data_IF_449355676640
#
_entry.id   IF_449355676640
#
_cell.length_a   1.000
_cell.length_b   1.000
_cell.length_c   1.000
_cell.angle_alpha   90.00
_cell.angle_beta   90.00
_cell.angle_gamma   90.00
#
_symmetry.space_group_name_H-M   'P 1'
#
loop_
_entity.id
_entity.type
_entity.pdbx_description
1 polymer ?
#
# COMPACT_ATOMS: atom_id res chain seq x y z
N UNK A 1 26.04 8.04 13.53
CA UNK A 1 25.09 9.16 14.46
C UNK A 1 24.44 7.87 15.19
N UNK A 2 23.89 8.93 16.57
CA UNK A 2 22.62 8.04 17.33
C UNK A 2 21.57 7.47 16.61
N UNK A 3 20.97 6.27 16.37
CA UNK A 3 20.05 5.94 15.99
C UNK A 3 18.78 5.38 16.94
N UNK A 4 17.94 6.76 17.51
CA UNK A 4 17.21 6.35 18.22
C UNK A 4 15.25 5.35 18.13
N UNK A 5 16.50 4.21 19.21
CA UNK A 5 15.62 3.12 19.13
C UNK A 5 14.28 3.54 20.09
N UNK A 6 12.82 3.48 19.88
CA UNK A 6 11.76 3.46 20.71
C UNK A 6 11.35 1.86 20.82
N UNK A 7 11.10 1.46 22.08
CA UNK A 7 10.79 0.26 22.25
C UNK A 7 9.58 -0.05 22.84
N UNK A 8 8.71 -0.75 22.32
CA UNK A 8 6.62 -0.68 23.25
C UNK A 8 6.90 -1.58 23.24
N UNK A 9 6.36 -2.15 24.34
CA UNK A 9 5.61 -3.35 25.20
C UNK A 9 4.00 -3.41 24.93
N UNK A 10 3.24 -4.16 24.27
CA UNK A 10 1.84 -4.19 24.07
C UNK A 10 1.17 -2.40 24.37
N UNK A 11 1.57 -1.94 23.09
CA UNK A 11 1.35 -0.19 22.94
C UNK A 11 1.89 0.59 23.65
N UNK A 12 2.55 0.34 25.24
CA UNK A 12 3.20 0.97 25.66
C UNK A 12 4.36 1.41 25.83
N UNK A 13 5.15 3.03 25.91
CA UNK A 13 6.39 3.26 25.42
C UNK A 13 7.34 2.20 27.17
N UNK A 14 7.72 1.56 26.69
CA UNK A 14 9.14 0.87 27.59
C UNK A 14 10.24 1.34 28.12
N UNK A 15 11.28 2.11 26.65
CA UNK A 15 12.34 2.68 26.81
C UNK A 15 12.90 2.90 25.57
N UNK A 16 13.36 3.61 25.03
CA UNK A 16 14.16 5.04 24.39
C UNK A 16 15.36 4.40 24.27
N UNK A 17 16.70 4.26 23.52
CA UNK A 17 17.77 4.10 23.48
C UNK A 17 18.61 4.68 22.07
N UNK A 18 20.11 4.92 22.32
CA UNK A 18 20.24 5.80 21.47
C UNK A 18 20.85 5.14 20.37
N UNK A 19 20.81 3.61 20.11
CA UNK A 19 21.47 2.90 19.27
C UNK A 19 20.87 1.78 19.30
N UNK A 20 21.11 0.94 17.99
CA UNK A 20 20.69 -0.62 18.26
C UNK A 20 21.14 -1.70 19.28
N UNK A 21 22.41 -1.04 19.89
CA UNK A 21 23.28 -2.06 20.10
C UNK A 21 23.07 -1.76 21.85
N UNK A 22 22.99 -0.69 22.43
CA UNK A 22 22.17 -0.72 23.64
C UNK A 22 20.43 -0.68 23.67
N UNK A 23 20.07 -0.68 22.85
CA UNK A 23 18.76 -1.36 22.59
C UNK A 23 18.64 -2.76 22.95
N UNK A 24 19.59 -3.68 21.92
CA UNK A 24 19.36 -5.19 22.11
C UNK A 24 20.19 -5.28 23.11
N UNK A 25 21.03 -5.00 23.71
CA UNK A 25 21.49 -5.40 25.55
C UNK A 25 20.60 -5.20 26.52
N UNK A 26 19.68 -4.16 26.09
CA UNK A 26 18.47 -4.22 27.48
C UNK A 26 17.01 -5.05 26.84
N UNK A 27 17.19 -5.15 25.77
CA UNK A 27 16.13 -6.20 25.64
C UNK A 27 16.69 -7.73 25.57
N UNK A 28 17.79 -8.06 25.44
CA UNK A 28 18.73 -9.56 26.11
C UNK A 28 18.52 -9.80 27.48
N UNK A 29 18.86 -8.72 28.17
CA UNK A 29 18.68 -8.63 29.71
C UNK A 29 17.40 -8.98 30.44
N UNK A 30 16.23 -8.10 29.51
CA UNK A 30 15.01 -8.21 29.88
C UNK A 30 14.22 -9.36 29.76
N UNK A 31 15.13 -9.83 28.47
CA UNK A 31 14.01 -11.25 28.18
C UNK A 31 14.58 -12.78 28.32
N UNK A 32 15.96 -12.29 28.80
CA UNK A 32 17.01 -13.39 28.98
C UNK A 32 17.80 -14.26 27.68
N UNK A 33 17.31 -13.57 26.57
CA UNK A 33 17.76 -13.58 25.31
C UNK A 33 19.30 -13.43 24.49
N UNK A 34 20.10 -14.36 23.73
CA UNK A 34 21.11 -14.18 22.97
C UNK A 34 20.89 -12.56 22.55
N UNK A 35 21.59 -11.77 22.62
CA UNK A 35 21.90 -10.66 22.41
C UNK A 35 21.78 -10.32 20.78
N UNK A 36 22.11 -11.42 19.52
CA UNK A 36 22.47 -11.06 18.67
C UNK A 36 20.75 -11.42 18.16
N UNK A 37 20.13 -12.31 18.49
CA UNK A 37 18.72 -12.51 18.61
C UNK A 37 18.05 -11.63 18.48
N UNK A 38 17.99 -10.52 19.55
CA UNK A 38 17.54 -9.24 19.69
C UNK A 38 17.90 -8.51 19.11
N UNK A 39 19.22 -8.22 18.52
CA UNK A 39 19.73 -7.08 17.19
C UNK A 39 18.84 -7.93 16.49
N UNK A 40 18.64 -8.96 15.73
CA UNK A 40 18.15 -9.20 14.46
C UNK A 40 16.63 -9.03 14.40
N UNK A 41 16.09 -9.00 16.06
CA UNK A 41 14.81 -8.85 16.19
C UNK A 41 14.44 -7.37 16.11
N UNK A 42 15.31 -6.73 16.79
CA UNK A 42 15.06 -4.75 16.59
C UNK A 42 15.41 -4.42 15.38
N UNK A 43 16.68 -4.80 14.49
CA UNK A 43 16.39 -4.72 13.24
C UNK A 43 15.67 -4.66 12.04
N UNK A 44 14.58 -5.55 12.05
CA UNK A 44 13.56 -6.21 11.47
C UNK A 44 12.86 -5.67 11.69
N UNK A 45 12.36 -5.15 13.13
CA UNK A 45 11.39 -4.64 13.81
C UNK A 45 11.02 -3.24 13.25
N UNK A 46 12.57 -2.42 13.50
CA UNK A 46 12.15 -0.77 12.67
C UNK A 46 12.23 -0.88 11.38
N UNK A 47 12.97 -1.77 10.58
CA UNK A 47 12.89 -1.58 9.27
C UNK A 47 11.71 -2.33 8.65
N UNK A 48 10.80 -2.95 8.86
CA UNK A 48 10.11 -3.41 7.85
C UNK A 48 8.60 -3.70 9.04
N UNK A 49 8.61 -3.07 10.52
CA UNK A 49 7.61 -3.13 11.16
C UNK A 49 7.11 -4.43 11.61
N UNK A 50 8.22 -5.19 12.03
CA UNK A 50 8.00 -6.87 12.24
C UNK A 50 7.77 -7.11 13.84
N UNK A 51 7.01 -7.29 14.78
CA UNK A 51 6.56 -7.31 16.05
C UNK A 51 7.18 -8.37 16.88
N UNK A 52 8.05 -8.23 17.42
CA UNK A 52 8.70 -9.88 18.07
C UNK A 52 7.52 -10.32 19.42
N UNK A 53 7.04 -11.50 19.27
CA UNK A 53 6.34 -11.66 20.64
C UNK A 53 7.23 -12.98 21.60
N UNK A 54 7.10 -12.64 23.37
CA UNK A 54 7.42 -13.50 24.02
C UNK A 54 6.06 -13.50 24.55
N UNK A 55 5.75 -14.82 24.84
CA UNK A 55 4.47 -15.19 25.58
C UNK A 55 3.45 -14.76 25.03
N UNK A 56 2.90 -13.78 25.62
CA UNK A 56 1.57 -12.81 25.28
C UNK A 56 1.89 -11.54 25.08
N UNK A 57 3.37 -11.10 25.33
CA UNK A 57 3.71 -9.99 25.17
C UNK A 57 4.26 -9.39 23.67
N UNK A 58 3.96 -8.74 23.04
CA UNK A 58 3.89 -8.09 21.25
C UNK A 58 4.81 -6.79 21.70
N UNK A 59 6.23 -6.34 21.10
CA UNK A 59 7.37 -6.19 21.17
C UNK A 59 7.47 -5.00 20.17
N UNK A 60 7.69 -4.01 20.29
CA UNK A 60 7.78 -3.19 18.81
C UNK A 60 8.70 -2.02 19.21
N UNK A 61 9.45 -2.17 18.00
CA UNK A 61 11.08 -1.10 17.37
C UNK A 61 10.71 0.26 16.86
N UNK A 62 10.57 1.13 16.80
CA UNK A 62 10.46 2.54 16.03
C UNK A 62 11.58 2.78 16.05
N UNK A 63 11.93 3.31 14.71
CA UNK A 63 12.78 4.23 14.25
C UNK A 63 12.58 5.25 13.78
N UNK A 64 13.24 6.74 13.61
CA UNK A 64 13.07 7.24 12.60
C UNK A 64 12.75 7.18 11.37
N UNK A 65 11.67 8.01 10.47
CA UNK A 65 11.20 7.21 9.17
C UNK A 65 12.51 7.27 7.71
N UNK A 66 13.32 8.20 8.69
CA UNK A 66 14.35 8.18 7.20
C UNK A 66 15.47 7.51 7.57
N UNK A 67 15.59 7.00 8.90
CA UNK A 67 17.02 6.08 9.24
C UNK A 67 16.15 4.38 9.36
N UNK A 68 15.24 4.48 9.28
CA UNK A 68 14.54 3.17 9.09
C UNK A 68 14.55 2.69 7.62
N UNK A 69 14.11 3.93 6.23
CA UNK A 69 14.51 3.82 5.34
C UNK A 69 15.86 3.56 4.94
N UNK A 70 16.68 4.15 5.05
CA UNK A 70 17.56 3.91 4.72
C UNK A 70 18.70 3.25 4.81
N UNK A 71 18.28 2.45 6.33
CA UNK A 71 18.66 1.06 6.69
C UNK A 71 18.27 0.08 5.92
N UNK A 72 16.58 -0.09 5.59
CA UNK A 72 16.37 -0.95 4.91
C UNK A 72 16.94 -1.28 3.41
N UNK A 73 17.09 0.22 2.47
CA UNK A 73 17.77 0.19 1.50
C UNK A 73 19.16 -0.63 1.51
N UNK A 74 20.16 0.23 2.61
CA UNK A 74 21.24 -0.64 3.10
C UNK A 74 21.05 -2.19 2.83
N UNK A 75 20.05 -2.56 3.60
CA UNK A 75 19.86 -4.38 3.86
C UNK A 75 19.58 -5.06 3.07
N UNK A 76 18.80 -4.80 1.53
CA UNK A 76 18.60 -4.41 0.28
C UNK A 76 19.57 -5.00 -0.77
N UNK A 77 20.33 -3.87 -0.71
CA UNK A 77 21.07 -3.65 -1.61
C UNK A 77 22.93 -4.90 -1.36
N UNK A 78 22.84 -5.01 0.29
CA UNK A 78 23.53 -6.13 0.43
C UNK A 78 23.15 -8.00 0.72
N UNK A 79 22.00 -7.75 -0.10
CA UNK A 79 20.98 -9.39 -0.11
C UNK A 79 21.66 -9.80 1.48
N UNK A 80 21.38 -8.99 2.39
CA UNK A 80 21.77 -9.16 3.69
C UNK A 80 20.40 -9.90 4.72
N UNK A 81 20.78 -10.83 5.68
CA UNK A 81 19.80 -11.89 5.74
C UNK A 81 18.68 -11.13 6.72
N UNK A 82 18.75 -10.28 7.29
CA UNK A 82 17.72 -9.20 7.73
C UNK A 82 16.76 -8.59 6.57
N UNK A 83 17.42 -8.53 5.40
CA UNK A 83 16.49 -8.28 3.93
C UNK A 83 15.22 -8.68 4.02
N UNK A 84 14.21 -8.09 3.50
CA UNK A 84 12.71 -8.39 3.02
C UNK A 84 13.06 -9.66 2.48
N UNK A 85 11.96 -10.53 2.18
CA UNK A 85 12.25 -11.83 1.40
C UNK A 85 11.41 -11.65 0.67
N UNK A 86 11.26 -12.22 -0.96
CA UNK A 86 10.89 -11.86 -1.90
C UNK A 86 10.55 -13.30 -2.48
N UNK A 87 9.32 -13.64 -3.15
CA UNK A 87 8.24 -14.53 -2.94
C UNK A 87 7.78 -14.40 -4.16
N UNK A 88 7.64 -15.50 -4.91
CA UNK A 88 6.97 -15.66 -5.81
C UNK A 88 5.58 -16.60 -5.19
N UNK A 89 4.39 -16.15 -5.65
CA UNK A 89 2.85 -17.13 -5.61
C UNK A 89 2.23 -16.91 -6.14
N UNK A 90 1.50 -18.05 -6.54
CA UNK A 90 0.53 -18.54 -7.74
C UNK A 90 -0.73 -18.02 -7.17
N UNK A 91 -1.70 -17.09 -8.07
CA UNK A 91 -3.09 -17.06 -8.00
C UNK A 91 -3.79 -17.69 -9.36
N UNK A 92 -4.94 -18.00 -9.21
CA UNK A 92 -6.26 -18.66 -10.07
C UNK A 92 -6.72 -17.21 -10.62
N UNK A 93 -6.89 -16.60 -11.78
CA UNK A 93 -7.78 -15.97 -12.28
C UNK A 93 -9.49 -16.04 -12.31
N UNK A 94 -9.03 -18.00 -12.51
CA UNK A 94 -10.78 -18.39 -12.50
C UNK A 94 -11.25 -18.55 -11.00
N UNK A 95 -10.57 -18.63 -10.37
CA UNK A 95 -11.18 -18.57 -8.46
C UNK A 95 -11.28 -17.33 -8.33
N UNK A 96 -10.29 -16.16 -8.43
CA UNK A 96 -9.98 -14.56 -7.46
C UNK A 96 -9.72 -13.50 -9.20
N UNK A 97 -10.77 -12.81 -8.82
CA UNK A 97 -10.43 -11.66 -9.55
C UNK A 97 -9.98 -10.89 -9.47
N UNK A 98 -8.36 -10.81 -9.40
CA UNK A 98 -7.47 -9.49 -8.33
C UNK A 98 -7.66 -8.61 -9.46
N UNK A 99 -7.77 -8.47 -10.34
CA UNK A 99 -7.73 -6.84 -11.58
C UNK A 99 -9.05 -6.55 -10.81
N UNK A 100 -10.02 -6.97 -10.50
CA UNK A 100 -11.11 -5.93 -9.90
C UNK A 100 -11.20 -5.59 -8.79
N UNK A 101 -10.33 -6.42 -7.88
CA UNK A 101 -9.95 -6.50 -6.30
C UNK A 101 -8.81 -5.33 -6.06
N UNK A 102 -7.80 -5.29 -6.68
CA UNK A 102 -6.79 -4.43 -6.61
C UNK A 102 -7.17 -2.70 -7.17
N UNK A 103 -8.39 -2.82 -8.36
CA UNK A 103 -9.26 -1.50 -8.69
C UNK A 103 -10.07 -1.33 -7.82
N UNK A 104 -10.37 -1.88 -6.40
CA UNK A 104 -11.30 -1.52 -5.36
C UNK A 104 -11.13 -1.25 -4.15
N UNK A 105 -9.67 -2.21 -4.05
CA UNK A 105 -9.15 -1.98 -2.38
C UNK A 105 -7.72 -1.55 -2.37
N UNK A 106 -7.64 -0.98 -1.67
CA UNK A 106 -6.18 -0.64 -1.40
C UNK A 106 -5.06 -1.60 -0.42
N UNK A 107 -6.20 -2.69 -0.27
CA UNK A 107 -5.18 -4.04 0.53
C UNK A 107 -6.25 -5.17 0.08
N UNK A 108 -5.70 -6.44 0.22
CA UNK A 108 -6.63 -7.13 -0.30
C UNK A 108 -6.26 -8.87 1.26
N UNK A 109 -6.70 -8.94 1.97
CA UNK A 109 -6.98 -10.03 2.57
C UNK A 109 -6.58 -11.40 2.10
N UNK A 110 -5.21 -12.14 1.90
CA UNK A 110 -4.59 -12.75 1.01
C UNK A 110 -4.44 -14.24 1.98
N UNK A 111 -4.74 -15.47 1.47
CA UNK A 111 -5.00 -16.32 2.45
C UNK A 111 -3.12 -16.85 2.45
N UNK A 112 -3.04 -16.94 3.60
CA UNK A 112 -1.61 -17.34 4.37
C UNK A 112 -1.61 -18.65 3.93
N UNK A 113 -0.48 -18.99 2.92
CA UNK A 113 -0.11 -20.07 2.53
C UNK A 113 1.38 -20.57 2.78
N UNK A 114 1.95 -19.57 3.81
CA UNK A 114 3.46 -19.38 4.31
C UNK A 114 3.38 -18.52 5.19
N UNK A 115 4.70 -18.67 6.26
CA UNK A 115 4.62 -17.58 7.09
C UNK A 115 5.54 -15.93 6.27
N UNK A 116 4.68 -15.28 5.88
CA UNK A 116 5.11 -14.12 5.50
C UNK A 116 4.80 -13.19 6.56
N UNK A 117 6.26 -12.32 6.45
CA UNK A 117 6.34 -11.34 7.65
C UNK A 117 6.06 -9.89 7.10
N UNK A 118 5.89 -8.75 7.63
CA UNK A 118 5.90 -7.50 7.47
C UNK A 118 6.61 -7.01 6.48
N UNK A 119 6.53 -6.50 5.40
CA UNK A 119 7.44 -6.14 4.70
C UNK A 119 7.85 -6.81 3.37
N UNK A 120 7.81 -7.94 3.22
CA UNK A 120 8.10 -9.87 2.56
C UNK A 120 7.17 -8.67 1.38
N UNK A 121 8.11 -8.84 0.07
CA UNK A 121 7.78 -8.70 -1.65
C UNK A 121 7.01 -9.89 -2.08
N UNK A 122 5.99 -9.94 -2.55
CA UNK A 122 4.96 -11.21 -3.34
C UNK A 122 4.92 -11.05 -4.67
N UNK A 123 5.53 -11.75 -5.67
CA UNK A 123 5.58 -11.51 -7.42
C UNK A 123 4.01 -12.62 -7.29
N UNK A 124 3.06 -12.09 -7.99
CA UNK A 124 1.77 -12.78 -8.22
C UNK A 124 1.72 -13.07 -9.46
N UNK A 125 2.04 -14.84 -9.89
CA UNK A 125 2.04 -15.36 -10.89
C UNK A 125 0.35 -15.81 -11.51
N UNK A 126 -0.29 -15.15 -12.54
CA UNK A 126 -1.36 -15.78 -12.99
C UNK A 126 -1.52 -17.02 -13.84
N UNK A 127 -2.16 -18.12 -12.74
CA UNK A 127 -2.39 -19.77 -13.83
C UNK A 127 -3.34 -19.26 -14.80
N UNK A 128 -3.79 -20.69 -14.85
CA UNK A 128 -4.71 -20.77 -16.23
C UNK A 128 -4.08 -21.00 -17.75
N UNK A 129 -5.17 -19.72 -18.23
CA UNK A 129 -4.72 -18.89 -19.52
C UNK A 129 -3.68 -17.89 -19.79
N UNK A 130 -3.73 -17.12 -18.51
CA UNK A 130 -2.60 -16.23 -18.36
C UNK A 130 -1.28 -16.49 -18.20
N UNK A 131 -0.62 -17.71 -17.58
CA UNK A 131 0.20 -18.18 -17.49
C UNK A 131 1.80 -17.18 -17.38
N UNK A 132 1.94 -16.13 -16.48
CA UNK A 132 2.56 -14.96 -16.02
C UNK A 132 2.79 -14.26 -15.05
N UNK A 133 3.82 -13.54 -14.97
CA UNK A 133 3.98 -12.69 -13.16
C UNK A 133 3.36 -11.45 -13.64
N UNK A 134 2.31 -10.77 -13.17
CA UNK A 134 1.39 -9.47 -13.15
C UNK A 134 1.67 -8.62 -12.36
N UNK A 135 1.55 -9.10 -11.01
CA UNK A 135 1.51 -7.85 -9.55
C UNK A 135 2.93 -8.25 -9.08
N UNK A 136 3.27 -7.12 -8.03
CA UNK A 136 4.27 -7.07 -7.10
C UNK A 136 3.30 -6.45 -5.89
N UNK A 137 3.26 -6.84 -4.45
CA UNK A 137 2.56 -6.74 -3.94
C UNK A 137 3.57 -7.02 -2.56
N UNK A 138 3.08 -5.79 -1.76
CA UNK A 138 4.14 -5.69 -0.17
C UNK A 138 2.66 -6.20 1.07
N UNK A 139 3.42 -7.02 1.98
CA UNK A 139 3.02 -8.13 2.97
C UNK A 139 3.01 -6.65 4.06
N UNK A 140 1.69 -5.82 4.14
CA UNK A 140 1.65 -4.61 5.23
C UNK A 140 1.28 -5.38 6.48
N UNK A 141 0.67 -6.62 6.84
CA UNK A 141 0.35 -7.33 7.73
C UNK A 141 0.31 -9.06 7.64
N UNK A 142 1.79 -9.43 8.77
CA UNK A 142 2.03 -10.97 8.08
C UNK A 142 0.44 -11.24 8.53
N UNK A 143 0.03 -11.46 9.89
CA UNK A 143 -0.58 -12.38 10.56
C UNK A 143 -1.88 -11.59 10.77
N UNK A 144 -2.94 -11.36 10.16
CA UNK A 144 -4.30 -10.78 10.37
C UNK A 144 -5.42 -11.63 11.10
N UNK A 145 -5.69 -10.73 12.48
CA UNK A 145 -6.68 -11.60 13.29
C UNK A 145 -7.96 -12.30 12.44
N UNK A 146 -8.53 -12.68 13.07
CA UNK A 146 -9.70 -13.61 12.15
C UNK A 146 -10.79 -12.83 11.89
N UNK A 147 -11.27 -11.79 13.48
CA UNK A 147 -12.01 -10.70 13.80
C UNK A 147 -11.92 -9.86 12.95
N UNK A 148 -10.88 -9.01 12.25
CA UNK A 148 -10.35 -8.27 11.22
C UNK A 148 -10.31 -8.39 10.00
N UNK A 149 -10.55 -9.77 9.79
CA UNK A 149 -10.70 -10.28 8.56
C UNK A 149 -12.10 -9.72 7.59
N UNK A 150 -12.54 -8.72 7.06
CA UNK A 150 -13.67 -8.48 6.17
C UNK A 150 -13.36 -9.07 4.92
N UNK A 151 -13.51 -10.19 4.63
CA UNK A 151 -13.83 -11.01 3.41
C UNK A 151 -14.50 -10.32 2.29
N UNK A 152 -14.37 -10.11 0.83
CA UNK A 152 -15.26 -9.77 -0.13
C UNK A 152 -15.13 -10.36 -0.97
N UNK A 153 -16.24 -11.53 -0.75
CA UNK A 153 -16.53 -12.59 -1.26
C UNK A 153 -17.16 -12.50 -2.82
N UNK A 154 -17.33 -11.13 -3.00
CA UNK A 154 -17.85 -10.65 -4.70
C UNK A 154 -16.86 -10.89 -5.71
N UNK A 155 -15.59 -11.23 -5.26
CA UNK A 155 -14.88 -11.65 -6.61
C UNK A 155 -14.18 -12.92 -5.96
N UNK A 156 -14.84 -13.79 -5.90
CA UNK A 156 -14.51 -14.94 -5.94
C UNK A 156 -15.28 -15.97 -6.97
N UNK A 157 -15.59 -16.19 -7.30
CA UNK A 157 -16.00 -16.99 -8.93
C UNK A 157 -17.12 -18.57 -8.49
N UNK A 158 -16.40 -18.80 -7.38
CA UNK A 158 -17.24 -20.03 -6.58
C UNK A 158 -17.45 -20.30 -4.96
N UNK A 159 -18.78 -20.24 -4.87
CA UNK A 159 -19.37 -20.41 -3.28
C UNK A 159 -18.71 -21.58 -2.65
N UNK A 160 -18.47 -22.93 -2.90
CA UNK A 160 -17.92 -23.96 -2.63
C UNK A 160 -16.91 -24.37 -1.51
N UNK A 161 -16.09 -23.13 -1.83
CA UNK A 161 -14.99 -23.15 -1.39
C UNK A 161 -14.68 -22.57 0.05
N UNK A 162 -16.24 -22.34 0.51
CA UNK A 162 -15.78 -21.28 1.57
C UNK A 162 -15.88 -21.81 2.69
N UNK A 163 -16.62 -22.81 3.82
CA UNK A 163 -16.67 -23.21 4.61
C UNK A 163 -15.24 -23.63 5.17
N UNK A 164 -14.46 -24.23 4.10
CA UNK A 164 -12.80 -24.85 4.56
C UNK A 164 -12.18 -23.49 4.96
N UNK A 165 -12.22 -22.29 4.64
CA UNK A 165 -11.48 -21.07 4.70
C UNK A 165 -11.73 -20.11 6.04
N UNK A 166 -12.80 -20.75 7.07
CA UNK A 166 -12.89 -19.60 8.06
C UNK A 166 -11.69 -19.51 8.98
N UNK A 167 -11.16 -21.07 8.99
CA UNK A 167 -10.04 -21.12 10.30
C UNK A 167 -8.88 -20.91 9.73
N UNK A 168 -8.30 -20.57 8.61
CA UNK A 168 -7.24 -20.08 7.95
C UNK A 168 -6.69 -18.86 8.05
N UNK A 169 -5.37 -18.63 8.50
CA UNK A 169 -4.30 -17.77 8.84
C UNK A 169 -4.58 -16.57 7.70
N UNK A 170 -4.57 -15.60 7.52
CA UNK A 170 -4.79 -14.30 6.44
C UNK A 170 -3.66 -13.28 6.52
N UNK A 171 -2.84 -12.93 5.24
CA UNK A 171 -2.17 -11.76 5.34
C UNK A 171 -2.81 -10.47 4.75
N UNK A 172 -2.22 -9.54 5.45
CA UNK A 172 -2.96 -8.26 4.33
C UNK A 172 -1.84 -7.90 3.81
N UNK A 173 -2.46 -7.37 2.21
CA UNK A 173 -1.17 -7.73 0.78
C UNK A 173 -1.60 -5.57 0.26
N UNK A 174 -0.70 -5.55 -0.18
CA UNK A 174 -0.69 -4.18 -0.90
C UNK A 174 -0.40 -4.04 -2.54
N UNK A 175 -1.05 -3.87 -3.49
CA UNK A 175 -0.50 -3.26 -4.78
C UNK A 175 0.44 -2.55 -4.74
N UNK A 176 1.89 -2.90 -5.51
CA UNK A 176 2.79 -1.84 -5.15
C UNK A 176 2.93 -1.29 -6.39
N UNK A 177 3.08 -2.61 -7.30
CA UNK A 177 3.35 -2.34 -8.88
C UNK A 177 2.31 -3.44 -9.93
N UNK A 178 2.48 -3.06 -11.03
CA UNK A 178 1.44 -3.65 -12.54
C UNK A 178 1.92 -4.17 -13.09
N UNK A 179 2.34 -4.87 -13.98
CA UNK A 179 2.79 -5.13 -15.51
C UNK A 179 2.06 -5.80 -16.33
N UNK A 180 2.22 -5.87 -17.33
CA UNK A 180 1.16 -7.16 -18.86
C UNK A 180 2.90 -7.13 -19.61
N UNK A 181 3.26 -8.16 -19.41
CA UNK A 181 4.07 -8.55 -20.62
C UNK A 181 4.62 -10.16 -20.46
N UNK A 182 4.60 -10.30 -21.86
CA UNK A 182 4.66 -11.94 -22.51
C UNK A 182 6.53 -12.16 -21.49
N UNK A 183 7.36 -11.09 -21.71
CA UNK A 183 8.50 -11.65 -21.06
C UNK A 183 8.33 -12.14 -19.55
N UNK A 184 7.25 -11.95 -18.88
CA UNK A 184 7.46 -12.56 -17.27
C UNK A 184 6.39 -13.46 -17.85
N UNK A 185 6.00 -14.11 -18.97
CA UNK A 185 5.52 -16.04 -19.30
C UNK A 185 6.48 -17.23 -18.54
N UNK A 186 5.74 -18.23 -18.34
CA UNK A 186 6.09 -19.21 -17.84
C UNK A 186 7.25 -19.63 -18.44
N UNK A 187 7.53 -19.67 -19.56
CA UNK A 187 8.66 -20.03 -20.68
C UNK A 187 9.72 -18.70 -20.22
N UNK A 188 9.70 -17.43 -19.92
CA UNK A 188 10.78 -16.93 -19.63
C UNK A 188 11.26 -17.53 -18.25
N UNK A 189 10.18 -17.08 -17.17
CA UNK A 189 10.68 -17.74 -16.27
C UNK A 189 11.74 -18.98 -16.28
N UNK A 190 11.31 -20.01 -16.68
CA UNK A 190 11.83 -21.18 -16.92
C UNK A 190 13.36 -20.84 -17.38
N UNK A 191 13.34 -19.80 -18.27
CA UNK A 191 14.87 -19.61 -18.92
C UNK A 191 16.08 -19.08 -17.79
N UNK A 192 15.44 -18.23 -17.07
CA UNK A 192 16.03 -17.79 -15.81
C UNK A 192 16.07 -18.47 -14.63
N UNK A 193 15.59 -19.74 -14.75
CA UNK A 193 16.30 -20.54 -13.41
C UNK A 193 14.76 -21.15 -12.81
N UNK A 194 13.78 -20.58 -13.14
CA UNK A 194 12.23 -21.41 -12.43
C UNK A 194 12.32 -22.80 -12.86
N UNK A 195 12.62 -23.59 -11.46
CA UNK A 195 12.32 -25.24 -12.03
C UNK A 195 10.91 -25.79 -11.07
N UNK A 196 10.49 -26.12 -11.74
CA UNK A 196 9.56 -27.51 -11.54
C UNK A 196 8.23 -26.26 -11.86
N UNK A 197 6.90 -27.07 -11.14
CA UNK A 197 5.46 -25.92 -11.21
C UNK A 197 5.61 -25.26 -10.19
N UNK A 198 4.32 -23.95 -10.20
CA UNK A 198 4.37 -23.07 -9.30
C UNK A 198 3.23 -23.64 -8.59
N UNK A 199 3.28 -24.24 -7.99
CA UNK A 199 2.36 -24.80 -7.23
C UNK A 199 1.68 -24.58 -5.95
N UNK A 200 2.67 -23.48 -4.93
CA UNK A 200 3.15 -22.67 -4.08
C UNK A 200 3.35 -21.55 -3.71
N UNK A 201 3.73 -21.24 -2.73
CA UNK A 201 4.55 -19.79 -2.20
C UNK A 201 6.11 -20.30 -2.96
N UNK A 202 7.08 -19.85 -3.60
CA UNK A 202 7.92 -20.33 -3.57
C UNK A 202 9.08 -18.80 -3.15
N UNK A 203 10.42 -19.22 -1.99
CA UNK A 203 11.15 -17.93 -1.89
C UNK A 203 12.19 -17.87 -3.89
N UNK A 204 12.46 -16.51 -4.35
CA UNK A 204 12.91 -16.22 -5.00
C UNK A 204 14.24 -15.82 -4.84
N UNK A 205 15.47 -15.98 -5.67
CA UNK A 205 16.95 -16.11 -5.08
C UNK A 205 17.79 -15.90 -6.47
N UNK A 206 18.54 -15.07 -6.39
CA UNK A 206 20.08 -15.20 -7.75
C UNK A 206 19.06 -14.70 -8.80
N UNK A 207 19.53 -14.85 -9.85
CA UNK A 207 19.27 -14.63 -11.19
C UNK A 207 17.80 -14.51 -11.40
N UNK A 208 16.81 -15.15 -10.79
CA UNK A 208 15.37 -15.26 -11.39
C UNK A 208 14.63 -14.39 -10.26
N UNK A 209 15.11 -14.53 -9.32
CA UNK A 209 14.77 -12.97 -8.11
C UNK A 209 15.00 -11.61 -9.04
N UNK A 210 16.48 -11.17 -9.52
CA UNK A 210 16.94 -10.09 -10.62
C UNK A 210 15.80 -10.17 -11.39
N UNK A 211 15.70 -11.04 -12.17
CA UNK A 211 15.04 -10.90 -14.06
C UNK A 211 13.80 -10.52 -13.75
N UNK A 212 12.81 -11.02 -12.31
CA UNK A 212 11.65 -11.03 -12.40
C UNK A 212 11.68 -9.34 -11.86
N UNK A 213 12.39 -8.84 -10.84
CA UNK A 213 12.28 -7.91 -10.35
C UNK A 213 12.63 -6.71 -10.93
N UNK A 214 13.14 -6.82 -12.01
CA UNK A 214 13.65 -5.85 -13.14
C UNK A 214 12.90 -5.16 -14.28
N UNK A 215 11.46 -5.78 -14.19
CA UNK A 215 10.43 -5.67 -14.78
C UNK A 215 9.10 -4.15 -13.92
N UNK A 216 9.32 -4.23 -12.54
CA UNK A 216 8.89 -3.79 -11.77
C UNK A 216 9.38 -2.06 -10.90
N UNK A 217 9.77 -1.54 -11.61
CA UNK A 217 10.33 -0.38 -11.33
C UNK A 217 8.84 0.84 -11.07
N UNK A 218 7.60 0.45 -11.14
CA UNK A 218 6.63 1.47 -10.52
C UNK A 218 6.65 1.59 -9.10
N UNK A 219 6.15 2.19 -8.24
CA UNK A 219 5.69 2.31 -6.88
C UNK A 219 4.46 3.16 -7.18
N UNK A 220 3.27 2.43 -7.18
CA UNK A 220 1.97 2.75 -6.98
C UNK A 220 1.56 3.29 -5.61
N UNK A 221 2.34 2.81 -4.48
CA UNK A 221 2.01 3.83 -3.35
C UNK A 221 2.58 4.97 -3.12
N UNK A 222 3.72 5.19 -4.34
CA UNK A 222 4.14 6.50 -4.21
C UNK A 222 2.83 7.58 -5.14
N UNK A 223 3.02 8.64 -3.97
CA UNK A 223 1.43 9.81 -4.36
C UNK A 223 2.30 10.20 -5.85
N UNK A 224 1.97 9.37 -6.83
CA UNK A 224 1.86 9.67 -8.17
C UNK A 224 0.75 11.21 -8.64
N UNK A 225 1.58 12.41 -8.46
CA UNK A 225 0.85 13.26 -8.71
C UNK A 225 0.84 13.05 -10.23
N UNK A 226 -0.03 13.99 -11.41
CA UNK A 226 -0.05 13.90 -12.58
C UNK A 226 0.53 15.03 -12.93
N UNK A 227 2.07 15.41 -12.45
CA UNK A 227 2.60 16.47 -12.89
C UNK A 227 4.19 16.08 -12.51
N UNK A 228 4.25 14.71 -12.33
CA UNK A 228 6.04 13.91 -12.73
C UNK A 228 5.78 12.61 -14.00
N UNK A 229 5.73 13.47 -14.60
CA UNK A 229 6.05 12.81 -15.99
C UNK A 229 7.52 12.92 -16.56
N UNK A 230 8.49 12.13 -16.57
CA UNK A 230 9.81 12.18 -17.07
C UNK A 230 9.77 12.71 -18.38
N UNK A 231 10.68 13.74 -18.89
CA UNK A 231 10.66 14.71 -19.80
C UNK A 231 10.78 13.30 -21.26
N UNK A 232 9.87 13.24 -21.21
CA UNK A 232 9.96 12.26 -22.78
C UNK A 232 8.44 12.79 -23.70
N UNK A 233 9.02 13.59 -24.70
CA UNK A 233 7.97 14.30 -25.65
C UNK A 233 7.33 12.87 -26.73
N UNK A 234 7.52 11.72 -26.65
CA UNK A 234 6.80 10.98 -27.23
C UNK A 234 5.59 10.68 -26.95
N UNK A 235 4.53 11.05 -27.84
CA UNK A 235 2.82 11.28 -28.08
C UNK A 235 2.88 10.33 -28.92
N UNK A 236 1.62 9.36 -28.40
CA UNK A 236 1.07 8.40 -28.81
C UNK A 236 0.88 6.92 -28.37
N UNK A 237 2.31 7.04 -27.02
CA UNK A 237 1.71 5.68 -26.33
C UNK A 237 1.05 5.83 -25.73
N UNK A 238 0.35 4.39 -25.40
CA UNK A 238 -1.28 4.23 -24.43
C UNK A 238 -0.31 4.22 -23.28
N UNK A 239 -0.27 5.22 -22.51
CA UNK A 239 0.60 5.46 -21.37
C UNK A 239 -0.48 5.09 -20.46
N UNK A 240 -1.60 4.10 -19.91
CA UNK A 240 -2.48 3.81 -18.48
C UNK A 240 -2.11 4.59 -17.60
N UNK A 241 -2.32 5.90 -17.49
CA UNK A 241 -2.36 6.68 -16.02
C UNK A 241 -3.27 6.39 -15.58
N UNK A 242 -3.35 5.18 -14.62
CA UNK A 242 -4.34 4.70 -13.58
C UNK A 242 -4.61 6.10 -12.94
N UNK A 243 -5.37 7.04 -12.92
CA UNK A 243 -6.27 8.13 -12.48
C UNK A 243 -5.96 7.47 -10.68
N UNK A 244 -5.30 8.21 -9.91
CA UNK A 244 -4.73 8.41 -8.86
C UNK A 244 -5.79 7.13 -8.11
N UNK A 245 -5.23 6.11 -7.26
CA UNK A 245 -5.60 5.37 -6.04
C UNK A 245 -6.20 6.60 -4.98
N UNK A 246 -7.19 6.87 -4.68
CA UNK A 246 -7.59 8.04 -3.92
C UNK A 246 -8.70 7.76 -3.50
N UNK A 247 -9.17 6.00 -3.00
CA UNK A 247 -10.73 6.04 -2.42
C UNK A 247 -10.76 4.96 -1.37
N UNK A 248 -9.30 5.59 -0.09
CA UNK A 248 -8.65 4.42 0.91
C UNK A 248 -9.92 4.18 1.53
N UNK A 249 -11.06 3.80 1.51
CA UNK A 249 -11.79 3.22 2.14
C UNK A 249 -13.54 3.42 1.34
N UNK A 250 -13.50 2.69 0.41
CA UNK A 250 -15.18 2.56 0.19
C UNK A 250 -16.28 3.13 0.80
N UNK A 251 -16.56 2.95 2.07
CA UNK A 251 -17.97 3.23 3.10
C UNK A 251 -17.03 4.66 3.59
N UNK A 252 -16.19 5.25 3.66
CA UNK A 252 -15.87 6.31 4.25
C UNK A 252 -16.15 7.55 3.00
N UNK A 253 -15.63 7.10 1.49
CA UNK A 253 -16.17 7.34 0.81
C UNK A 253 -18.05 7.73 0.70
N UNK A 254 -18.46 6.55 0.70
CA UNK A 254 -20.19 6.44 0.25
C UNK A 254 -20.67 7.38 1.42
N UNK A 255 -19.95 7.58 2.83
CA UNK A 255 -20.48 8.04 3.68
C UNK A 255 -20.32 9.69 3.52
N UNK A 256 -18.85 9.88 3.14
CA UNK A 256 -19.06 11.22 2.80
C UNK A 256 -20.03 12.15 2.00
N UNK A 257 -20.50 11.13 0.83
CA UNK A 257 -20.66 11.39 -0.06
C UNK A 257 -22.75 11.51 0.04
N UNK A 258 -22.88 10.79 0.74
CA UNK A 258 -24.29 11.04 1.48
C UNK A 258 -24.52 11.79 2.86
N UNK A 259 -23.33 12.29 3.00
CA UNK A 259 -23.36 13.67 4.41
C UNK A 259 -23.45 14.80 3.49
N UNK A 260 -22.29 14.82 2.46
CA UNK A 260 -21.96 15.88 2.12
C UNK A 260 -22.94 16.77 0.16
N UNK A 261 -23.31 15.33 -0.47
CA UNK A 261 -23.38 15.38 -1.84
C UNK A 261 -22.76 15.19 -2.59
N UNK A 262 -22.95 15.28 -3.73
CA UNK A 262 -21.69 14.73 -5.11
C UNK A 262 -21.17 16.50 -5.77
N UNK A 263 -21.44 17.48 -4.60
CA UNK A 263 -21.39 18.68 -5.22
C UNK A 263 -19.61 19.41 -4.79
N UNK A 264 -18.90 19.58 -5.73
CA UNK A 264 -18.02 20.24 -5.11
C UNK A 264 -18.18 21.26 -3.89
N UNK A 265 -17.19 20.88 -2.78
CA UNK A 265 -17.29 21.79 -2.29
C UNK A 265 -16.25 22.98 -1.90
N UNK A 266 -15.25 23.03 -3.29
CA UNK A 266 -14.69 24.52 -3.63
C UNK A 266 -15.65 25.02 -4.64
N UNK A 267 -15.15 24.48 -5.88
CA UNK A 267 -16.37 25.10 -6.90
C UNK A 267 -17.61 25.39 -7.13
N UNK A 268 -18.44 24.43 -5.74
CA UNK A 268 -19.85 24.18 -6.19
C UNK A 268 -20.23 23.40 -7.49
N UNK A 269 -19.15 22.78 -8.57
CA UNK A 269 -19.70 21.78 -9.77
C UNK A 269 -20.35 20.74 -9.51
N UNK A 270 -21.33 20.00 -10.00
CA UNK A 270 -21.68 18.89 -9.96
C UNK A 270 -22.33 18.35 -11.35
N UNK A 271 -21.56 17.39 -11.40
CA UNK A 271 -21.43 16.95 -12.72
C UNK A 271 -22.86 15.72 -13.36
N UNK A 272 -23.60 15.33 -12.75
CA UNK A 272 -24.68 15.19 -12.46
C UNK A 272 -25.41 16.08 -13.57
N UNK A 273 -25.56 17.54 -13.23
CA UNK A 273 -26.00 18.44 -13.60
C UNK A 273 -25.55 18.82 -14.91
N UNK A 274 -24.28 18.88 -15.14
CA UNK A 274 -23.96 19.19 -15.95
C UNK A 274 -23.80 18.52 -17.17
N UNK A 275 -23.82 16.90 -17.09
CA UNK A 275 -23.15 16.08 -18.20
C UNK A 275 -24.05 15.42 -18.17
N UNK A 276 -25.23 15.23 -17.32
CA UNK A 276 -26.37 14.38 -17.07
C UNK A 276 -25.56 13.52 -16.83
N UNK A 277 -26.30 12.15 -16.98
CA UNK A 277 -26.49 10.63 -16.37
C UNK A 277 -24.92 9.94 -16.23
N UNK A 278 -23.99 10.01 -17.01
CA UNK A 278 -22.99 9.56 -17.38
C UNK A 278 -21.93 10.37 -16.13
N UNK A 279 -22.25 11.87 -15.71
CA UNK A 279 -21.75 12.17 -14.72
C UNK A 279 -22.42 12.04 -13.08
N UNK A 280 -23.14 11.19 -12.87
CA UNK A 280 -24.10 10.71 -11.39
C UNK A 280 -22.73 10.08 -10.57
N UNK A 281 -22.85 10.67 -9.51
CA UNK A 281 -21.41 10.18 -8.63
C UNK A 281 -20.26 10.66 -8.85
N UNK A 282 -20.23 11.27 -9.81
CA UNK A 282 -18.74 11.38 -10.54
C UNK A 282 -17.94 12.80 -9.39
N UNK A 283 -17.46 12.24 -8.97
CA UNK A 283 -16.72 13.48 -7.80
C UNK A 283 -15.64 12.48 -7.17
N UNK A 284 -14.76 13.10 -6.48
CA UNK A 284 -13.42 12.95 -6.04
C UNK A 284 -13.51 13.14 -4.22
N UNK A 285 -13.36 12.61 -3.63
CA UNK A 285 -13.00 12.55 -1.96
C UNK A 285 -11.76 12.91 -1.39
N UNK A 286 -11.25 14.48 -1.54
CA UNK A 286 -10.07 14.84 0.04
C UNK A 286 -9.82 14.76 0.93
N UNK A 287 -8.91 14.01 1.40
CA UNK A 287 -8.78 14.46 2.82
C UNK A 287 -8.11 15.68 3.22
N UNK A 288 -8.83 16.34 4.33
CA UNK A 288 -8.58 18.02 4.16
C UNK A 288 -7.04 17.59 5.49
N UNK A 289 -6.86 16.76 5.87
CA UNK A 289 -6.12 16.31 6.96
C UNK A 289 -4.99 15.62 6.04
N UNK A 290 -3.92 15.75 5.67
CA UNK A 290 -2.66 15.23 4.82
C UNK A 290 -1.87 14.48 5.37
N UNK A 291 -2.65 12.91 4.59
CA UNK A 291 -2.61 11.21 4.98
C UNK A 291 -0.94 11.28 5.89
N UNK A 292 -0.24 11.87 5.44
CA UNK A 292 1.17 11.79 6.24
C UNK A 292 1.63 12.14 7.07
N UNK A 293 0.15 12.93 8.19
CA UNK A 293 -0.01 13.34 9.13
C UNK A 293 -0.41 12.22 9.98
N UNK A 294 -1.11 11.66 9.38
CA UNK A 294 -1.86 10.42 9.98
C UNK A 294 -1.65 9.21 10.15
N UNK A 295 -1.40 8.59 11.60
CA UNK A 295 -0.29 7.25 11.77
C UNK A 295 -1.44 6.20 11.41
N UNK A 296 -1.20 4.98 11.85
CA UNK A 296 -1.10 3.57 11.04
C UNK A 296 -2.72 3.13 11.77
N UNK A 297 -3.22 3.97 12.48
CA UNK A 297 -4.81 3.32 13.17
C UNK A 297 -5.57 4.47 13.31
N UNK A 298 -5.19 5.23 12.37
CA UNK A 298 -6.55 6.62 12.08
C UNK A 298 -7.83 5.86 11.45
N UNK A 299 -9.02 5.84 12.33
CA UNK A 299 -10.39 5.91 12.08
C UNK A 299 -10.33 7.16 11.20
N UNK A 300 -10.82 7.02 9.91
CA UNK A 300 -11.17 8.36 8.78
C UNK A 300 -12.92 8.92 8.99
N UNK A 301 -12.64 9.79 10.29
CA UNK A 301 -14.13 9.78 9.64
C UNK A 301 -14.72 10.89 8.14
N UNK A 302 -15.64 10.13 8.12
CA UNK A 302 -15.87 10.77 6.89
C UNK A 302 -16.82 12.10 6.48
N UNK A 303 -16.98 12.60 7.80
CA UNK A 303 -17.68 13.86 8.11
C UNK A 303 -16.60 14.89 8.37
N UNK A 304 -15.54 14.69 9.30
CA UNK A 304 -14.61 15.42 9.75
C UNK A 304 -13.50 15.41 8.74
N UNK A 305 -13.22 14.31 8.31
CA UNK A 305 -11.60 14.52 7.62
C UNK A 305 -11.79 14.55 6.17
N UNK A 306 -13.10 14.05 5.43
CA UNK A 306 -13.14 13.92 4.24
C UNK A 306 -14.14 15.32 3.40
N UNK A 307 -13.83 15.80 2.36
CA UNK A 307 -14.70 16.73 1.39
C UNK A 307 -14.84 16.11 0.07
N UNK A 308 -16.43 16.46 -0.61
CA UNK A 308 -16.14 15.96 -2.03
C UNK A 308 -15.53 17.34 -2.80
N UNK A 309 -14.81 16.87 -4.03
CA UNK A 309 -14.32 17.97 -4.67
C UNK A 309 -13.58 17.65 -5.68
N UNK A 310 -14.03 18.07 -6.91
CA UNK A 310 -13.91 18.14 -8.15
C UNK A 310 -12.47 17.59 -8.91
N UNK A 311 -11.81 17.18 -9.42
CA UNK A 311 -10.73 16.86 -10.25
C UNK A 311 -9.51 17.85 -10.36
N UNK A 312 -10.49 18.38 -10.70
CA UNK A 312 -9.80 19.68 -11.02
C UNK A 312 -9.10 20.59 -9.64
N UNK A 313 -9.98 20.98 -8.79
CA UNK A 313 -9.97 21.92 -7.74
C UNK A 313 -9.19 20.72 -6.75
N UNK A 314 -9.15 19.15 -6.90
CA UNK A 314 -8.50 17.87 -5.53
C UNK A 314 -7.27 18.71 -6.22
N UNK A 315 -7.00 18.24 -7.81
CA UNK A 315 -5.65 18.48 -8.53
C UNK A 315 -5.08 19.86 -7.30
N UNK A 316 -5.54 21.33 -7.48
CA UNK A 316 -5.25 22.37 -6.85
C UNK A 316 -4.81 22.32 -5.21
N UNK A 317 -5.64 21.34 -4.76
CA UNK A 317 -5.39 21.16 -3.29
C UNK A 317 -4.30 20.37 -3.16
N UNK A 318 -3.95 19.88 -3.63
CA UNK A 318 -2.48 19.38 -3.52
C UNK A 318 -1.22 19.47 -4.13
N UNK A 319 -1.45 20.61 -4.71
CA UNK A 319 -0.13 21.44 -5.37
C UNK A 319 0.53 22.72 -4.27
N UNK A 320 1.57 22.72 -4.41
CA UNK A 320 2.38 23.16 -3.16
C UNK A 320 2.45 24.51 -3.71
N UNK A 321 2.25 25.78 -2.95
CA UNK A 321 2.76 26.76 -3.40
C UNK A 321 3.50 27.38 -1.63
N UNK A 322 4.82 28.11 -1.92
CA UNK A 322 5.67 28.74 -0.70
C UNK A 322 6.26 26.94 0.02
N UNK A 323 6.17 26.18 -0.55
CA UNK A 323 6.02 24.56 0.21
C UNK A 323 5.08 23.88 0.96
N UNK A 324 4.03 24.62 1.04
CA UNK A 324 2.54 24.39 1.41
C UNK A 324 1.80 23.65 0.92
N UNK A 325 0.73 23.07 0.98
CA UNK A 325 -0.84 23.04 0.53
C UNK A 325 -1.58 23.70 0.98
N UNK A 326 -2.69 23.60 -0.21
CA UNK A 326 -3.49 24.78 0.14
C UNK A 326 -5.10 24.25 0.74
N UNK A 327 -5.04 24.75 1.82
CA UNK A 327 -6.67 24.52 2.15
C UNK A 327 -7.44 24.73 1.58
N UNK A 328 -8.89 24.19 1.37
CA UNK A 328 -10.24 24.23 1.10
C UNK A 328 -10.42 25.72 0.76
N UNK A 329 -10.20 26.34 1.93
CA UNK A 329 -10.75 27.54 2.51
C UNK A 329 -10.03 28.47 1.44
N UNK A 330 -8.91 28.24 1.68
CA UNK A 330 -7.75 29.20 0.88
C UNK A 330 -7.91 29.24 -0.91
N UNK A 331 -8.60 27.72 -1.46
CA UNK A 331 -8.33 27.87 -2.74
C UNK A 331 -9.70 28.36 -3.18
N UNK A 332 -10.91 27.86 -2.17
CA UNK A 332 -12.17 28.79 -2.60
C UNK A 332 -11.76 30.53 -2.48
N UNK A 333 -11.04 31.07 -1.65
CA UNK A 333 -10.92 32.53 -1.49
C UNK A 333 -10.14 32.90 -2.72
N UNK A 334 -9.49 32.28 -3.37
CA UNK A 334 -8.75 32.51 -4.64
C UNK A 334 -9.52 32.25 -5.88
N UNK A 335 -10.03 31.71 -5.40
CA UNK A 335 -11.93 31.43 -6.87
C UNK A 335 -12.48 32.84 -6.69
N UNK A 336 -12.95 32.41 -5.68
CA UNK A 336 -13.40 33.97 -5.82
C UNK A 336 -12.95 35.62 -5.81
N UNK A 337 -11.45 35.64 -5.31
CA UNK A 337 -10.63 36.62 -5.90
C UNK A 337 -10.17 36.78 -6.91
N UNK A 338 -10.50 35.67 -7.94
CA UNK A 338 -10.19 36.12 -9.68
C UNK A 338 -11.53 36.06 -10.54
N UNK A 339 -12.20 36.53 -10.54
CA UNK A 339 -13.42 37.19 -10.96
C UNK A 339 -13.64 36.49 -12.59
N UNK A 340 -12.71 36.34 -13.28
CA UNK A 340 -12.63 35.17 -14.63
C UNK A 340 -13.13 33.77 -15.00
N UNK A 341 -13.06 33.61 -12.84
CA UNK A 341 -13.49 32.02 -12.77
C UNK A 341 -15.31 31.84 -12.69
N UNK A 342 -15.54 32.64 -12.96
CA UNK A 342 -17.51 32.38 -12.68
C UNK A 342 -17.94 31.18 -13.61
N UNK A 343 -18.08 30.42 -12.99
CA UNK A 343 -18.57 29.27 -13.74
C UNK A 343 -20.16 29.67 -13.62
N UNK A 344 -21.08 30.41 -14.46
CA UNK A 344 -21.55 30.28 -15.22
C UNK A 344 -21.77 29.82 -16.25
N UNK A 345 -22.09 28.47 -15.83
CA UNK A 345 -22.36 27.31 -16.77
C UNK A 345 -24.11 27.38 -17.74
N UNK A 346 -23.88 27.68 -18.57
CA UNK A 346 -24.80 27.77 -19.76
C UNK A 346 -26.19 26.63 -19.27
#
# INVERSE_FOLDING_TARGET
MATPITIFKNNQRLREESNIQLAATFFSDLLNLNKSKCFNAIERGYTYNIPFFDQEDEYRFIAPKDIALKRRIELEERDHHNARRIWLIPANPNEYDLESAFGRYDFLHWRRSFNYENGDILFIYLSGYIQKVRYKVEVIEGVVRSSDVNYDLTFRKSEDQFEDSKELDWSRIRLIDEVDTDLLSLEYLREYGLKGNIQGSMKLMGELKDYITSFFDKDLTAEYYADEVAESLEEGKRKVVTVNTYERNPLARKRCMEYYGVSCQVCQINFEKIYGEVGRDFIHVHHIKPLHEIGQNYVVDPITDLRPVCPNCHAMLHRKEGGEYLTIEQLKNRIKSNPGGNHDYL
#
